data_IF_659093638404
#
_entry.id   IF_659093638404
#
_cell.length_a   1.000
_cell.length_b   1.000
_cell.length_c   1.000
_cell.angle_alpha   90.00
_cell.angle_beta   90.00
_cell.angle_gamma   90.00
#
_symmetry.space_group_name_H-M   'P 1'
#
loop_
_entity.id
_entity.type
_entity.pdbx_description
1 polymer ?
#
# COMPACT_ATOMS: atom_id res chain seq x y z
N UNK A 1 13.45 -1.17 19.18
CA UNK A 1 13.14 -0.72 17.46
C UNK A 1 14.67 -1.28 16.11
N UNK A 2 15.02 -0.62 16.23
CA UNK A 2 16.27 -1.81 15.25
C UNK A 2 16.14 -3.11 14.86
N UNK A 3 16.72 -3.55 16.16
CA UNK A 3 16.98 -4.87 15.72
C UNK A 3 15.48 -5.64 15.70
N UNK A 4 14.59 -5.06 16.09
CA UNK A 4 12.90 -5.57 15.78
C UNK A 4 13.06 -5.69 14.41
N UNK A 5 13.45 -4.38 13.49
CA UNK A 5 12.72 -3.95 12.40
C UNK A 5 14.23 -4.65 11.06
N UNK A 6 15.45 -5.09 11.89
CA UNK A 6 16.40 -5.88 11.35
C UNK A 6 15.82 -7.70 11.61
N UNK A 7 15.09 -8.00 12.53
CA UNK A 7 14.47 -9.31 12.34
C UNK A 7 13.83 -9.70 11.24
N UNK A 8 12.61 -8.47 11.33
CA UNK A 8 11.57 -8.74 10.31
C UNK A 8 11.63 -8.52 9.28
N UNK A 9 12.61 -7.67 8.72
CA UNK A 9 13.44 -7.76 7.01
C UNK A 9 14.21 -9.32 6.73
N UNK A 10 14.90 -9.73 7.92
CA UNK A 10 15.48 -11.17 7.65
C UNK A 10 14.68 -12.24 7.41
N UNK A 11 13.34 -12.17 8.36
CA UNK A 11 11.65 -13.01 8.25
C UNK A 11 11.46 -12.66 6.53
N UNK A 12 11.04 -11.35 6.64
CA UNK A 12 10.57 -11.32 4.96
C UNK A 12 11.17 -12.00 4.03
N UNK A 13 12.75 -12.02 3.68
CA UNK A 13 13.36 -12.35 2.36
C UNK A 13 13.43 -13.85 2.64
N UNK A 14 12.58 -14.73 3.45
CA UNK A 14 11.98 -16.02 3.29
C UNK A 14 11.28 -16.36 2.81
N UNK A 15 10.16 -15.15 2.99
CA UNK A 15 9.02 -15.33 3.06
C UNK A 15 8.23 -15.32 1.27
N UNK A 16 7.66 -16.26 0.61
CA UNK A 16 7.04 -15.92 -0.89
C UNK A 16 5.93 -15.15 -0.97
N UNK A 17 5.63 -14.17 -0.08
CA UNK A 17 4.78 -13.14 -0.21
C UNK A 17 5.63 -12.18 -1.04
N UNK A 18 6.34 -11.50 -0.83
CA UNK A 18 7.50 -10.96 -1.77
C UNK A 18 7.21 -11.19 -3.11
N UNK A 19 7.17 -12.16 -3.02
CA UNK A 19 7.22 -12.69 -5.09
C UNK A 19 5.96 -12.53 -5.20
N UNK A 20 4.48 -12.63 -4.79
CA UNK A 20 3.49 -12.36 -4.89
C UNK A 20 3.38 -10.63 -5.32
N UNK A 21 3.72 -9.64 -4.48
CA UNK A 21 3.83 -8.33 -5.01
C UNK A 21 4.35 -8.00 -5.77
N UNK A 22 5.74 -8.98 -6.43
CA UNK A 22 6.46 -8.52 -7.73
C UNK A 22 6.21 -8.98 -8.71
N UNK A 23 4.88 -10.12 -8.81
CA UNK A 23 4.10 -10.60 -9.59
C UNK A 23 3.18 -9.65 -9.97
N UNK A 24 2.57 -9.22 -8.71
CA UNK A 24 1.22 -8.01 -9.31
C UNK A 24 1.93 -6.88 -9.37
N UNK A 25 2.71 -6.48 -9.65
CA UNK A 25 3.46 -5.38 -9.93
C UNK A 25 3.71 -5.68 -11.24
N UNK A 26 4.05 -6.37 -11.75
CA UNK A 26 4.53 -6.60 -13.33
C UNK A 26 3.00 -7.11 -13.93
N UNK A 27 1.76 -7.69 -13.24
CA UNK A 27 0.67 -7.86 -13.90
C UNK A 27 -0.16 -6.54 -13.94
N UNK A 28 0.22 -5.66 -13.59
CA UNK A 28 0.10 -3.84 -13.55
C UNK A 28 0.59 -3.37 -14.72
N UNK A 29 1.91 -3.76 -14.89
CA UNK A 29 2.62 -3.14 -16.11
C UNK A 29 2.18 -3.99 -17.41
N UNK A 30 1.81 -4.83 -17.39
CA UNK A 30 1.02 -5.84 -18.35
C UNK A 30 -0.24 -5.24 -18.78
N UNK A 31 -1.21 -5.40 -17.67
CA UNK A 31 -2.40 -4.83 -17.85
C UNK A 31 -2.34 -3.44 -18.62
N UNK A 32 -1.50 -2.54 -18.00
CA UNK A 32 -1.34 -1.18 -19.15
C UNK A 32 -0.76 -1.18 -19.97
N UNK A 33 0.13 -2.07 -20.42
CA UNK A 33 0.48 -2.58 -21.78
C UNK A 33 -0.46 -2.95 -22.62
N UNK A 34 -1.57 -3.57 -21.98
CA UNK A 34 -2.62 -4.31 -23.07
C UNK A 34 -3.50 -2.93 -23.18
N UNK A 35 -3.73 -1.80 -22.26
CA UNK A 35 -4.74 -1.46 -22.36
C UNK A 35 -4.02 0.02 -23.51
N UNK A 36 -2.88 0.34 -23.60
CA UNK A 36 -2.19 0.83 -24.67
C UNK A 36 -2.09 0.96 -26.20
N UNK A 37 -2.40 -1.17 -25.92
CA UNK A 37 -2.56 -1.51 -27.26
C UNK A 37 -3.84 -0.89 -28.27
N UNK A 38 -4.64 -1.13 -27.13
CA UNK A 38 -6.16 -0.34 -27.86
C UNK A 38 -6.31 1.13 -28.11
N UNK A 39 -5.32 2.24 -27.93
CA UNK A 39 -5.26 3.52 -27.64
C UNK A 39 -4.69 4.44 -29.15
N UNK A 40 -4.84 5.21 -29.52
CA UNK A 40 -4.71 5.70 -31.01
C UNK A 40 -3.38 6.43 -30.74
N UNK A 41 -2.54 6.53 -30.74
CA UNK A 41 -1.08 7.00 -30.69
C UNK A 41 0.27 6.30 -30.35
N UNK A 42 1.02 6.84 -30.20
CA UNK A 42 2.41 6.30 -30.49
C UNK A 42 3.05 6.35 -28.84
N UNK A 43 2.66 5.63 -27.92
CA UNK A 43 2.91 6.08 -26.37
C UNK A 43 4.12 6.42 -26.28
N UNK A 44 4.46 7.71 -25.31
CA UNK A 44 5.70 8.19 -24.92
C UNK A 44 5.98 7.51 -23.34
N UNK A 45 7.17 7.30 -23.05
CA UNK A 45 7.47 6.52 -22.05
C UNK A 45 6.78 7.25 -20.73
N UNK A 46 7.10 8.68 -21.18
CA UNK A 46 6.22 9.72 -19.50
C UNK A 46 4.52 9.09 -20.14
N UNK A 47 4.00 8.83 -20.52
CA UNK A 47 2.56 8.77 -21.02
C UNK A 47 2.60 7.10 -20.37
N UNK A 48 3.06 6.09 -21.19
CA UNK A 48 2.68 5.24 -20.13
C UNK A 48 3.15 4.63 -18.69
N UNK A 49 4.27 5.26 -18.46
CA UNK A 49 4.55 5.54 -17.07
C UNK A 49 3.37 6.41 -16.49
N UNK A 50 2.83 7.35 -16.27
CA UNK A 50 1.38 7.64 -15.90
C UNK A 50 0.50 7.13 -15.74
N UNK A 51 0.09 5.96 -16.87
CA UNK A 51 -1.02 5.59 -16.88
C UNK A 51 -0.20 4.54 -15.90
N UNK A 52 0.18 3.56 -15.47
CA UNK A 52 0.98 2.69 -14.96
C UNK A 52 0.67 3.05 -13.40
N UNK A 53 1.51 4.34 -13.16
CA UNK A 53 0.87 4.94 -11.88
C UNK A 53 -0.60 5.08 -11.25
N UNK A 54 -1.37 4.98 -12.41
CA UNK A 54 -2.74 5.27 -12.39
C UNK A 54 -3.64 3.96 -11.98
N UNK A 55 -3.36 3.20 -12.93
CA UNK A 55 -3.66 1.65 -12.73
C UNK A 55 -2.49 0.66 -11.53
N UNK A 56 -2.24 1.00 -10.55
CA UNK A 56 -1.36 0.59 -9.70
C UNK A 56 -2.08 0.88 -8.13
N UNK A 57 -2.36 2.45 -8.28
CA UNK A 57 -2.64 3.04 -7.15
C UNK A 57 -4.53 2.63 -6.58
N UNK A 58 -4.68 2.75 -8.28
CA UNK A 58 -6.54 2.60 -8.08
C UNK A 58 -7.01 1.18 -8.18
N UNK A 59 -5.76 -0.20 -8.73
CA UNK A 59 -6.55 -1.15 -8.37
C UNK A 59 -5.66 -2.32 -7.92
N UNK A 60 -4.72 -2.52 -8.38
CA UNK A 60 -3.39 -3.51 -7.37
C UNK A 60 -2.97 -3.23 -5.92
N UNK A 61 -2.30 -2.03 -5.81
CA UNK A 61 -1.88 -1.59 -5.09
C UNK A 61 -2.02 -1.60 -3.79
N UNK A 62 -2.87 -0.81 -3.56
CA UNK A 62 -3.83 -0.80 -2.23
C UNK A 62 -3.99 -1.95 -1.71
N UNK A 63 -4.42 -3.45 -2.86
CA UNK A 63 -4.97 -4.27 -2.30
C UNK A 63 -3.64 -5.56 -2.02
N UNK A 64 -2.85 -5.54 -2.72
CA UNK A 64 -1.22 -6.21 -2.71
C UNK A 64 -0.52 -5.29 -1.19
N UNK A 65 -0.50 -4.32 -0.75
CA UNK A 65 0.15 -4.15 0.11
C UNK A 65 -0.01 -4.04 1.74
N UNK A 66 -1.42 -4.21 1.70
CA UNK A 66 -3.07 -4.35 2.52
C UNK A 66 -2.55 -6.42 2.80
N UNK A 67 -2.21 -7.07 1.56
CA UNK A 67 -2.46 -8.31 1.48
C UNK A 67 -1.16 -8.79 2.39
N UNK A 68 0.23 -8.14 1.89
CA UNK A 68 1.53 -8.57 2.43
C UNK A 68 1.38 -8.32 3.90
N UNK A 69 1.17 -6.72 4.14
CA UNK A 69 0.68 -6.83 5.82
C UNK A 69 -0.02 -7.36 6.42
N UNK A 70 -1.06 -7.80 6.03
CA UNK A 70 -2.30 -8.94 6.47
C UNK A 70 -1.29 -10.01 7.18
N UNK A 71 -0.89 -11.01 5.63
CA UNK A 71 0.02 -11.85 6.15
C UNK A 71 0.89 -11.88 7.07
N UNK A 72 1.91 -10.78 7.03
CA UNK A 72 2.89 -10.28 7.92
C UNK A 72 3.11 -10.43 9.63
N UNK A 73 1.30 -10.24 9.67
CA UNK A 73 0.41 -9.73 11.15
C UNK A 73 -0.13 -11.27 11.11
N UNK A 74 -0.71 -11.98 10.68
CA UNK A 74 -0.75 -12.93 10.42
C UNK A 74 -0.38 -14.19 10.71
N UNK A 75 1.13 -14.28 10.23
CA UNK A 75 1.76 -15.42 10.65
C UNK A 75 2.57 -15.52 11.79
N UNK A 76 2.32 -14.43 12.55
CA UNK A 76 2.85 -13.86 14.08
C UNK A 76 1.90 -14.12 14.71
N UNK A 77 0.51 -14.72 14.63
CA UNK A 77 -0.64 -15.06 15.51
C UNK A 77 -0.49 -16.70 15.63
N UNK A 78 0.03 -17.20 14.21
CA UNK A 78 -0.26 -18.84 14.06
C UNK A 78 0.60 -19.57 14.20
N UNK A 79 2.14 -18.80 14.18
CA UNK A 79 3.07 -19.62 14.48
C UNK A 79 3.63 -20.13 16.27
N UNK A 80 2.28 -19.45 16.76
CA UNK A 80 2.33 -19.63 18.58
C UNK A 80 3.59 -18.89 19.09
N UNK A 81 3.87 -17.80 18.35
CA UNK A 81 5.00 -16.74 19.15
C UNK A 81 4.10 -15.75 19.54
N UNK A 82 2.90 -15.48 19.39
CA UNK A 82 2.13 -14.40 20.19
C UNK A 82 2.17 -15.32 21.70
N UNK A 83 2.37 -16.40 21.91
CA UNK A 83 1.98 -16.98 23.19
C UNK A 83 3.41 -17.15 24.19
N UNK A 84 4.53 -16.94 23.32
CA UNK A 84 5.58 -17.30 23.85
C UNK A 84 6.22 -16.01 23.42
N UNK A 85 5.45 -14.58 23.08
CA UNK A 85 5.90 -13.51 22.83
C UNK A 85 5.47 -12.79 24.03
N UNK A 86 4.44 -13.55 24.74
CA UNK A 86 3.38 -12.95 26.02
C UNK A 86 4.54 -13.07 27.09
N UNK A 87 5.41 -14.05 27.27
CA UNK A 87 6.65 -14.48 28.42
C UNK A 87 7.48 -13.28 28.57
N UNK A 88 7.76 -12.51 27.17
CA UNK A 88 8.72 -11.76 26.97
C UNK A 88 7.93 -10.14 27.21
N UNK A 89 8.47 -9.13 27.66
CA UNK A 89 7.76 -7.81 27.97
C UNK A 89 7.55 -6.96 26.78
N UNK A 90 6.94 -7.20 25.34
CA UNK A 90 6.79 -6.65 24.15
C UNK A 90 5.70 -6.35 23.93
N UNK A 91 5.02 -4.92 23.87
CA UNK A 91 3.37 -4.78 23.72
C UNK A 91 2.87 -5.25 21.96
N UNK A 92 1.87 -5.42 21.97
CA UNK A 92 1.63 -5.92 20.56
C UNK A 92 1.69 -4.48 19.88
N UNK A 93 1.42 -3.67 20.33
CA UNK A 93 1.72 -2.07 19.77
C UNK A 93 2.65 -1.89 19.42
N UNK A 94 4.09 -2.65 20.06
CA UNK A 94 5.07 -1.89 19.23
C UNK A 94 5.87 -2.74 18.29
N UNK A 95 5.44 -3.87 17.94
CA UNK A 95 4.95 -5.49 16.99
C UNK A 95 4.74 -4.53 15.95
N UNK A 96 3.68 -4.68 15.85
CA UNK A 96 2.66 -3.56 15.46
C UNK A 96 3.25 -2.58 14.49
N UNK A 97 3.77 -1.26 15.41
CA UNK A 97 4.16 -0.15 14.54
C UNK A 97 5.37 -1.12 13.95
N UNK A 98 6.35 -1.77 14.47
CA UNK A 98 7.29 -2.08 13.86
C UNK A 98 6.95 -2.78 12.17
N UNK A 99 6.18 -3.37 12.50
CA UNK A 99 5.33 -4.31 10.66
C UNK A 99 5.04 -3.30 9.81
N UNK A 100 4.63 -2.44 10.15
CA UNK A 100 3.23 -1.08 9.86
C UNK A 100 5.03 -0.36 8.91
N UNK A 101 6.34 -0.22 9.65
CA UNK A 101 7.12 0.36 9.21
C UNK A 101 8.11 -0.28 8.05
N UNK A 102 8.03 -1.70 8.70
CA UNK A 102 8.91 -2.46 7.59
C UNK A 102 8.02 -2.23 5.95
N UNK A 103 6.26 -2.25 6.16
CA UNK A 103 5.98 -2.58 5.04
C UNK A 103 5.88 -1.07 4.38
N UNK A 104 5.97 -0.28 5.11
CA UNK A 104 6.53 0.89 4.14
C UNK A 104 7.87 1.14 3.36
N UNK A 105 8.40 0.13 4.01
CA UNK A 105 9.64 0.19 3.76
C UNK A 105 9.90 -0.79 2.05
N UNK A 106 8.84 -1.88 2.10
CA UNK A 106 8.44 -2.89 1.18
C UNK A 106 7.48 -1.54 0.14
N UNK A 107 6.45 -0.67 0.64
CA UNK A 107 6.21 0.01 -0.70
C UNK A 107 7.05 0.76 -1.12
N UNK A 108 8.13 0.66 -1.16
CA UNK A 108 9.30 1.93 -1.74
C UNK A 108 9.83 0.88 -2.25
N UNK A 109 10.12 -0.17 -2.33
CA UNK A 109 10.68 -1.17 -2.78
C UNK A 109 9.50 -1.48 -4.35
N UNK A 110 8.77 -2.45 -4.12
CA UNK A 110 7.35 -2.36 -4.60
C UNK A 110 7.28 -1.08 -5.93
N UNK A 111 7.66 -0.05 -5.62
CA UNK A 111 7.24 1.07 -6.39
C UNK A 111 8.75 0.78 -8.14
N UNK A 112 9.75 0.55 -6.98
CA UNK A 112 11.35 0.22 -8.00
C UNK A 112 11.18 -0.40 -8.94
N UNK A 113 10.65 -1.63 -8.56
CA UNK A 113 9.92 -3.34 -9.07
C UNK A 113 8.99 -2.63 -9.77
N UNK A 114 8.42 -1.68 -10.02
CA UNK A 114 7.36 -1.47 -11.13
C UNK A 114 8.02 -0.36 -11.84
N UNK A 115 8.73 0.37 -11.53
CA UNK A 115 9.75 1.44 -12.32
C UNK A 115 10.95 0.13 -13.02
N UNK A 116 11.12 -0.71 -12.53
CA UNK A 116 11.81 -1.50 -13.67
C UNK A 116 11.24 -2.21 -14.66
N UNK A 117 9.92 -2.89 -14.23
CA UNK A 117 9.21 -3.50 -14.79
C UNK A 117 8.90 -2.59 -16.30
N UNK A 118 8.25 -1.35 -16.09
CA UNK A 118 7.87 -0.14 -16.76
C UNK A 118 8.94 0.14 -17.63
N UNK A 119 10.03 -0.02 -17.35
CA UNK A 119 11.20 0.79 -18.33
C UNK A 119 11.84 -0.93 -19.26
N UNK A 120 11.20 -1.83 -18.46
CA UNK A 120 11.56 -3.12 -19.60
C UNK A 120 10.68 -3.27 -20.73
N UNK A 121 9.45 -2.93 -20.26
CA UNK A 121 8.38 -3.34 -21.52
C UNK A 121 8.04 -2.30 -22.33
N UNK A 122 8.55 -0.80 -21.88
CA UNK A 122 8.75 0.01 -22.69
C UNK A 122 9.74 0.23 -23.57
N UNK A 123 11.06 -0.41 -23.05
CA UNK A 123 12.05 -1.06 -24.39
C UNK A 123 11.41 -2.06 -25.16
N UNK A 124 11.16 -3.27 -24.91
CA UNK A 124 10.17 -4.23 -25.34
C UNK A 124 9.53 -3.88 -26.80
N UNK A 125 8.30 -2.80 -26.12
CA UNK A 125 7.27 -1.77 -27.17
C UNK A 125 7.91 -1.06 -27.76
N UNK A 126 9.71 -0.30 -27.59
CA UNK A 126 9.95 0.56 -28.28
C UNK A 126 9.45 2.20 -28.18
N UNK A 127 8.69 2.31 -26.56
CA UNK A 127 8.18 3.60 -26.31
C UNK A 127 9.55 4.64 -27.02
N UNK A 128 9.00 5.72 -27.62
CA UNK A 128 9.89 7.34 -28.07
C UNK A 128 10.03 7.64 -26.59
N UNK A 129 10.58 8.54 -26.34
CA UNK A 129 11.25 9.59 -24.77
C UNK A 129 11.95 8.77 -23.83
N UNK A 130 12.50 7.52 -23.81
CA UNK A 130 13.23 6.99 -22.89
C UNK A 130 14.09 7.81 -22.47
N UNK A 131 14.60 8.52 -21.74
CA UNK A 131 15.25 9.68 -21.70
C UNK A 131 15.29 9.36 -19.78
N UNK A 132 16.94 9.58 -19.13
CA UNK A 132 16.95 9.53 -18.08
C UNK A 132 16.25 10.57 -17.10
N UNK A 133 16.34 11.80 -17.33
CA UNK A 133 15.25 12.76 -16.83
C UNK A 133 13.70 12.26 -16.85
N UNK A 134 13.30 11.49 -17.45
CA UNK A 134 12.35 11.06 -18.04
C UNK A 134 11.84 9.77 -16.78
N UNK A 135 12.69 8.79 -16.65
CA UNK A 135 13.57 7.50 -15.76
C UNK A 135 13.27 8.05 -14.17
N UNK A 136 13.78 9.27 -14.46
CA UNK A 136 14.00 9.66 -12.63
C UNK A 136 12.52 10.42 -11.91
N UNK A 137 11.85 11.11 -13.17
CA UNK A 137 10.46 11.98 -12.83
C UNK A 137 9.78 10.63 -12.66
N UNK A 138 9.52 9.74 -13.37
CA UNK A 138 8.44 8.22 -13.03
C UNK A 138 9.25 7.59 -11.72
N UNK A 139 10.44 7.61 -11.43
CA UNK A 139 10.94 7.07 -10.18
C UNK A 139 10.07 7.94 -8.79
N UNK A 140 10.20 9.36 -9.00
CA UNK A 140 9.77 10.46 -7.55
C UNK A 140 8.25 9.82 -7.85
N UNK A 141 8.11 9.70 -8.68
CA UNK A 141 6.43 9.57 -8.97
C UNK A 141 6.12 8.55 -8.74
N UNK A 142 6.49 7.10 -8.78
CA UNK A 142 5.73 6.04 -8.15
C UNK A 142 6.22 6.01 -6.59
N UNK A 143 7.13 5.99 -6.69
CA UNK A 143 7.69 6.04 -5.04
C UNK A 143 6.73 7.19 -4.64
N UNK A 144 6.62 7.98 -4.72
CA UNK A 144 5.60 9.16 -4.44
C UNK A 144 4.03 8.54 -3.52
N UNK A 145 3.25 7.94 -5.21
CA UNK A 145 2.02 7.58 -5.10
C UNK A 145 2.50 6.30 -4.14
N UNK A 146 3.01 5.56 -4.29
CA UNK A 146 3.13 3.91 -3.77
C UNK A 146 3.19 4.51 -1.76
N UNK A 147 4.17 5.66 -1.28
CA UNK A 147 4.12 6.14 -0.01
C UNK A 147 2.99 6.46 0.28
N UNK A 148 1.67 7.55 -0.90
CA UNK A 148 0.82 8.18 0.01
C UNK A 148 -0.33 7.24 -0.20
N UNK A 149 -0.47 5.75 -1.18
CA UNK A 149 -1.38 4.81 -1.05
C UNK A 149 -1.20 4.00 0.26
N UNK A 150 -0.11 3.93 0.76
CA UNK A 150 0.31 3.38 1.65
C UNK A 150 -0.32 3.75 3.14
N UNK A 151 0.48 5.17 3.34
CA UNK A 151 -0.06 6.08 3.98
C UNK A 151 -2.26 6.06 4.35
N UNK A 152 -2.64 5.96 2.92
CA UNK A 152 -3.78 5.80 3.01
C UNK A 152 -4.26 4.45 3.32
N UNK A 153 -4.24 3.42 3.58
CA UNK A 153 -4.33 2.30 3.90
C UNK A 153 -3.90 1.86 5.48
N UNK A 154 -3.07 2.36 6.12
CA UNK A 154 -2.27 2.11 7.13
C UNK A 154 -3.78 1.80 8.30
N UNK A 155 -4.68 2.28 8.35
CA UNK A 155 -5.78 2.38 9.62
C UNK A 155 -6.86 1.07 8.73
N UNK A 156 -6.71 0.31 7.42
CA UNK A 156 -7.08 -1.06 7.42
C UNK A 156 -6.64 -1.57 7.62
N UNK A 157 -5.17 -1.56 7.54
CA UNK A 157 -3.76 -2.27 8.27
C UNK A 157 -4.00 -2.57 9.90
N UNK A 158 -4.39 -1.69 10.35
CA UNK A 158 -3.71 -1.64 12.19
C UNK A 158 -5.63 -2.42 12.26
N UNK A 159 -6.75 -1.89 11.41
CA UNK A 159 -7.93 -2.46 12.02
C UNK A 159 -8.13 -3.57 11.63
N UNK A 160 -7.80 -4.19 10.37
CA UNK A 160 -7.84 -5.85 10.08
C UNK A 160 -6.86 -6.65 11.12
N UNK A 161 -5.67 -5.97 11.32
CA UNK A 161 -4.38 -6.49 11.67
C UNK A 161 -5.05 -6.60 13.57
N UNK A 162 -6.08 -6.51 13.83
CA UNK A 162 -6.46 -6.26 15.33
C UNK A 162 -6.72 -7.82 15.38
N UNK A 163 -7.81 -8.40 14.29
CA UNK A 163 -8.58 -9.45 14.42
C UNK A 163 -7.75 -10.59 13.63
N UNK A 164 -7.39 -11.99 14.53
CA UNK A 164 -7.34 -13.05 13.68
C UNK A 164 -8.37 -13.62 12.73
N UNK A 165 -7.94 -13.58 11.46
CA UNK A 165 -8.43 -14.06 10.45
C UNK A 165 -9.26 -12.70 9.43
N UNK A 166 -9.18 -11.97 10.07
CA UNK A 166 -9.90 -10.52 8.96
C UNK A 166 -9.18 -9.91 8.03
N UNK A 167 -8.16 -10.59 8.14
CA UNK A 167 -7.20 -9.89 6.66
C UNK A 167 -7.02 -10.12 5.67
N UNK A 168 -8.01 -11.23 5.30
CA UNK A 168 -8.78 -10.96 4.19
C UNK A 168 -9.67 -10.10 3.45
N UNK A 169 -11.05 -10.11 4.55
CA UNK A 169 -11.84 -8.87 4.73
C UNK A 169 -11.34 -7.67 4.36
N UNK A 170 -9.98 -7.33 4.99
CA UNK A 170 -8.81 -6.11 4.71
C UNK A 170 -8.85 -5.60 3.74
N UNK A 171 -8.29 -6.89 2.72
CA UNK A 171 -7.43 -6.79 1.16
C UNK A 171 -8.93 -6.56 0.42
N UNK A 172 -9.96 -7.35 0.75
CA UNK A 172 -11.30 -6.98 -0.42
C UNK A 172 -11.13 -5.18 -0.19
N UNK A 173 -11.38 -4.91 1.06
CA UNK A 173 -11.68 -3.66 1.77
C UNK A 173 -10.98 -2.60 0.73
N UNK A 174 -9.69 -2.87 1.25
CA UNK A 174 -8.13 -2.19 0.44
C UNK A 174 -8.88 -1.95 -1.24
N UNK A 175 -8.80 -3.22 -1.79
CA UNK A 175 -8.91 -3.37 -2.94
C UNK A 175 -9.86 -2.07 -3.91
N UNK A 176 -11.71 -1.87 -2.96
CA UNK A 176 -12.91 -1.23 -3.40
C UNK A 176 -12.09 0.08 -2.99
N UNK A 177 -11.31 0.31 -1.85
CA UNK A 177 -11.13 1.74 -1.20
C UNK A 177 -10.69 2.25 -2.54
N UNK A 178 -9.26 1.29 -3.10
CA UNK A 178 -8.59 1.47 -4.58
C UNK A 178 -9.42 2.35 -5.44
N UNK A 179 -10.32 1.17 -5.98
CA UNK A 179 -10.90 1.92 -7.20
C UNK A 179 -11.73 2.60 -6.78
N UNK A 180 -12.81 3.16 -6.12
CA UNK A 180 -13.31 4.13 -5.45
C UNK A 180 -12.42 5.42 -5.86
N UNK A 181 -11.20 5.58 -5.69
CA UNK A 181 -10.55 6.65 -5.79
C UNK A 181 -10.35 7.31 -7.71
N UNK A 182 -10.59 6.32 -8.42
CA UNK A 182 -10.78 6.52 -9.62
C UNK A 182 -12.13 7.26 -10.30
N UNK A 183 -13.06 7.03 -9.14
CA UNK A 183 -14.46 8.04 -9.45
C UNK A 183 -14.10 9.23 -8.25
N UNK A 184 -13.65 8.96 -7.71
CA UNK A 184 -13.16 10.50 -7.19
C UNK A 184 -12.60 11.55 -7.92
N UNK A 185 -11.67 10.81 -8.42
CA UNK A 185 -10.40 11.41 -9.44
C UNK A 185 -11.62 12.15 -10.76
N UNK A 186 -11.99 11.58 -11.26
CA UNK A 186 -13.28 12.09 -12.36
C UNK A 186 -13.71 13.21 -12.10
N UNK A 187 -14.50 13.10 -10.74
CA UNK A 187 -15.16 14.51 -10.16
C UNK A 187 -15.10 15.58 -10.01
N UNK A 188 -13.16 15.78 -10.01
CA UNK A 188 -12.87 16.47 -9.59
C UNK A 188 -12.11 16.20 -7.72
N UNK A 189 -12.99 15.46 -7.35
CA UNK A 189 -12.83 15.04 -6.00
C UNK A 189 -11.23 14.84 -5.44
N UNK A 190 -10.25 14.74 -6.14
CA UNK A 190 -9.13 13.83 -6.09
C UNK A 190 -8.23 14.48 -4.70
N UNK A 191 -8.67 15.37 -4.24
CA UNK A 191 -8.22 16.50 -2.99
C UNK A 191 -8.75 15.99 -1.69
N UNK A 192 -10.05 15.35 -1.62
CA UNK A 192 -10.63 14.89 -0.62
C UNK A 192 -10.73 13.08 -0.67
N UNK A 193 -10.50 12.64 -1.38
CA UNK A 193 -10.08 10.79 -1.25
C UNK A 193 -8.55 10.50 -1.11
N UNK A 194 -8.41 10.04 0.08
CA UNK A 194 -7.03 9.67 0.57
C UNK A 194 -6.06 8.80 -0.58
N UNK A 195 -6.80 7.85 -1.49
CA UNK A 195 -6.20 7.07 -2.33
C UNK A 195 -5.53 8.56 -3.19
N UNK A 196 -6.42 9.18 -4.11
CA UNK A 196 -5.71 9.80 -4.60
C UNK A 196 -5.57 11.29 -4.80
N UNK A 197 -5.09 11.38 -3.29
CA UNK A 197 -3.87 12.73 -2.94
C UNK A 197 -3.08 12.82 -3.47
N UNK A 198 -1.97 11.56 -3.40
CA UNK A 198 -0.82 11.78 -4.03
C UNK A 198 -0.46 12.13 -5.48
N UNK A 199 -1.82 12.05 -6.00
CA UNK A 199 -1.79 12.58 -7.43
C UNK A 199 -1.64 14.39 -7.51
N UNK A 200 -1.85 14.82 -6.90
CA UNK A 200 -1.60 16.11 -6.68
C UNK A 200 -0.72 16.68 -5.97
N UNK A 201 0.32 16.00 -5.51
CA UNK A 201 1.95 15.93 -4.61
C UNK A 201 2.69 15.81 -5.71
N UNK A 202 2.20 14.77 -6.94
CA UNK A 202 3.67 14.13 -7.58
C UNK A 202 3.40 15.01 -9.23
N UNK A 203 1.91 16.43 -9.22
CA UNK A 203 2.04 16.74 -9.94
C UNK A 203 1.51 16.17 -11.49
N UNK A 204 0.68 15.15 -10.88
CA UNK A 204 0.20 14.79 -12.15
C UNK A 204 -0.46 14.87 -13.31
N UNK A 205 -0.70 14.75 -14.76
CA UNK A 205 -1.10 15.59 -15.57
C UNK A 205 -1.30 14.96 -16.71
N UNK A 206 -2.47 14.62 -16.87
CA UNK A 206 -3.14 13.35 -17.52
C UNK A 206 -3.95 13.86 -18.59
N UNK A 207 -3.89 14.91 -18.83
CA UNK A 207 -4.62 15.93 -19.68
C UNK A 207 -6.58 15.72 -19.86
N UNK A 208 -7.06 15.32 -19.03
CA UNK A 208 -7.91 15.63 -18.23
C UNK A 208 -7.81 16.15 -17.10
N UNK A 209 -9.02 17.43 -17.41
CA UNK A 209 -9.18 18.46 -16.80
C UNK A 209 -9.19 18.72 -15.24
N UNK A 210 -8.35 17.89 -14.82
CA UNK A 210 -7.81 17.71 -13.11
C UNK A 210 -8.05 19.04 -12.42
N UNK A 211 -8.73 19.25 -12.26
CA UNK A 211 -9.31 20.52 -11.07
C UNK A 211 -7.89 20.99 -10.57
N UNK A 212 -7.95 21.90 -9.99
CA UNK A 212 -6.51 22.96 -9.87
C UNK A 212 -6.35 22.18 -7.87
N UNK A 213 -5.65 21.58 -7.94
CA UNK A 213 -4.87 20.37 -7.05
C UNK A 213 -4.47 21.33 -6.01
N UNK A 214 -5.31 21.57 -4.43
CA UNK A 214 -5.47 22.48 -3.40
C UNK A 214 -4.80 21.76 -2.35
N UNK A 215 -3.20 21.79 -2.79
CA UNK A 215 -2.29 21.20 -1.86
C UNK A 215 -2.68 21.44 -0.29
N UNK A 216 -3.14 22.11 0.04
CA UNK A 216 -3.54 22.81 1.41
C UNK A 216 -4.31 21.76 1.96
N UNK A 217 -5.52 21.37 1.18
CA UNK A 217 -6.82 20.87 1.10
C UNK A 217 -6.28 18.96 1.37
N UNK A 218 -5.02 18.80 0.80
CA UNK A 218 -5.15 17.47 0.65
C UNK A 218 -3.77 17.31 1.15
N UNK A 219 -2.88 17.94 1.88
CA UNK A 219 -1.87 18.17 3.51
C UNK A 219 -3.40 17.75 4.33
N UNK A 220 -4.34 18.35 4.75
CA UNK A 220 -5.46 18.16 5.63
C UNK A 220 -5.61 16.90 5.78
N UNK A 221 -6.00 16.31 4.74
CA UNK A 221 -6.51 14.97 4.74
C UNK A 221 -5.65 13.78 5.62
N UNK A 222 -4.65 13.93 4.37
CA UNK A 222 -3.44 13.36 4.69
C UNK A 222 -3.18 13.60 6.46
N UNK A 223 -3.07 14.69 6.97
CA UNK A 223 -2.85 14.70 8.82
C UNK A 223 -4.34 13.95 8.85
N UNK A 224 -5.14 13.91 9.22
CA UNK A 224 -6.39 13.75 9.28
C UNK A 224 -6.34 11.79 9.43
N UNK A 225 -5.80 11.11 8.24
CA UNK A 225 -5.56 10.22 7.91
C UNK A 225 -4.69 9.39 8.96
N UNK A 226 -3.44 10.29 9.09
CA UNK A 226 -2.53 10.13 10.35
C UNK A 226 -2.42 10.16 11.81
N UNK A 227 -3.52 10.88 11.67
CA UNK A 227 -4.49 11.20 13.43
C UNK A 227 -5.01 9.95 13.55
N UNK A 228 -6.07 9.33 12.49
CA UNK A 228 -7.16 8.31 13.01
C UNK A 228 -5.90 7.23 12.87
N UNK A 229 -5.27 6.73 12.38
CA UNK A 229 -3.84 5.95 12.27
C UNK A 229 -3.51 5.96 13.94
N UNK A 230 -2.92 6.98 13.88
CA UNK A 230 -2.44 7.15 15.47
C UNK A 230 -3.41 6.54 16.70
N UNK A 231 -4.68 6.95 16.45
CA UNK A 231 -6.06 7.03 17.74
C UNK A 231 -5.95 5.16 17.11
N UNK A 232 -5.90 5.01 16.28
CA UNK A 232 -6.57 3.33 16.51
C UNK A 232 -5.12 2.50 16.56
N UNK A 233 -3.53 3.25 16.59
CA UNK A 233 -2.84 2.09 17.25
C UNK A 233 -2.79 2.71 19.06
N UNK A 234 -2.88 3.33 19.30
CA UNK A 234 -3.39 4.00 20.59
C UNK A 234 -4.37 3.59 21.34
N UNK A 235 -5.41 3.11 20.55
CA UNK A 235 -6.82 1.77 21.38
C UNK A 235 -6.59 0.42 20.90
N UNK A 236 -5.74 0.09 19.85
CA UNK A 236 -5.08 -1.24 20.31
C UNK A 236 -4.76 -1.48 21.20
N UNK A 237 -5.64 -1.84 22.20
CA UNK A 237 -5.58 -2.74 23.44
C UNK A 237 -5.58 -4.12 23.50
N UNK A 238 -3.99 -4.60 24.34
CA UNK A 238 -3.74 -6.09 23.98
C UNK A 238 -4.86 -6.60 24.72
N UNK A 239 -5.46 -7.84 23.84
CA UNK A 239 -6.68 -8.52 24.13
C UNK A 239 -6.74 -9.74 25.41
N UNK A 240 -6.16 -9.19 26.14
CA UNK A 240 -6.10 -9.70 27.53
C UNK A 240 -7.34 -9.86 28.67
N UNK A 241 -8.47 -8.70 28.16
CA UNK A 241 -9.41 -9.05 29.16
C UNK A 241 -10.84 -9.54 28.83
N UNK A 242 -11.33 -10.40 27.49
CA UNK A 242 -12.39 -11.07 26.67
C UNK A 242 -11.98 -12.11 26.86
N UNK A 243 -10.67 -12.99 26.47
CA UNK A 243 -10.82 -14.75 26.88
C UNK A 243 -10.73 -15.14 28.09
N UNK A 244 -10.36 -14.50 29.70
CA UNK A 244 -10.74 -14.59 30.96
C UNK A 244 -11.88 -14.80 31.42
N UNK A 245 -12.91 -14.08 30.81
CA UNK A 245 -14.60 -14.24 30.96
C UNK A 245 -14.93 -15.18 31.05
N UNK A 246 -14.70 -15.57 29.57
CA UNK A 246 -15.50 -16.75 28.88
C UNK A 246 -15.29 -18.12 29.23
N UNK A 247 -13.79 -18.03 29.77
CA UNK A 247 -13.44 -19.84 30.24
C UNK A 247 -13.80 -19.81 31.70
N UNK A 248 -14.17 -19.15 32.32
CA UNK A 248 -14.65 -19.36 33.51
C UNK A 248 -16.62 -19.31 33.92
N UNK A 249 -17.12 -19.68 32.81
CA UNK A 249 -18.32 -19.64 32.87
C UNK A 249 -19.26 -21.04 33.01
N UNK A 250 -18.41 -22.24 32.54
CA UNK A 250 -18.97 -23.55 32.38
C UNK A 250 -18.57 -24.73 33.38
N UNK A 251 -18.56 -24.24 34.31
CA UNK A 251 -18.39 -25.09 35.72
C UNK A 251 -19.05 -24.58 36.83
N UNK A 252 -20.51 -25.25 36.74
CA UNK A 252 -21.64 -25.08 37.98
C UNK A 252 -23.05 -25.77 37.62
#
# INVERSE_FOLDING_TARGET
MARLIKTELWKLKRYSVIWIGIATMLSVVLLTCFMESGTPGTPTFSSFSDDVIWNSFSLIFPATIVMIAGYMIERERTDDTLKNIMAIPVSFRSLLFGKVFVCGMISVFLAIVELLFTALISLFCRYEGIALSSIMRSLVQMVGMNCFVFISVIPIIVFTGQRAGAFMTGVAFAFFYGFIGTFASGHGLSCLYPVTIGLGFINYQNGMETGTYNIFRCVVVLLIMLVITAVMLLLAHDGSKTQKIKGKGDIQ
#
